data_IF_381642119359
#
_entry.id   IF_381642119359
#
_cell.length_a   1.000
_cell.length_b   1.000
_cell.length_c   1.000
_cell.angle_alpha   90.00
_cell.angle_beta   90.00
_cell.angle_gamma   90.00
#
_symmetry.space_group_name_H-M   'P 1'
#
loop_
_entity.id
_entity.type
_entity.pdbx_description
1 polymer ?
#
# COMPACT_ATOMS: atom_id res chain seq x y z
N UNK A 1 -23.35 25.06 15.85
CA UNK A 1 -21.89 25.67 16.12
C UNK A 1 -21.74 24.20 15.35
N UNK A 2 -21.06 24.73 14.20
CA UNK A 2 -20.26 23.73 13.24
C UNK A 2 -19.20 23.18 14.09
N UNK A 3 -19.17 21.68 14.03
CA UNK A 3 -18.15 21.30 14.87
C UNK A 3 -16.89 21.52 14.29
N UNK A 4 -15.97 22.10 15.50
CA UNK A 4 -14.31 22.09 15.29
C UNK A 4 -13.64 20.60 14.20
N UNK A 5 -14.56 19.49 14.72
CA UNK A 5 -13.80 18.46 14.18
C UNK A 5 -14.64 18.40 12.35
N UNK A 6 -15.58 18.50 12.53
CA UNK A 6 -15.98 18.60 10.90
C UNK A 6 -15.24 19.69 9.93
N UNK A 7 -15.02 21.30 10.50
CA UNK A 7 -14.34 22.06 9.90
C UNK A 7 -13.10 21.61 9.58
N UNK A 8 -12.13 20.72 10.59
CA UNK A 8 -10.76 20.52 10.09
C UNK A 8 -11.04 19.16 9.24
N UNK A 9 -11.63 18.49 9.33
CA UNK A 9 -11.93 17.63 8.34
C UNK A 9 -12.16 18.22 7.09
N UNK A 10 -13.51 18.58 6.53
CA UNK A 10 -13.69 19.53 5.11
C UNK A 10 -12.25 20.08 4.52
N UNK A 11 -11.52 20.68 5.72
CA UNK A 11 -10.54 21.41 4.73
C UNK A 11 -9.24 20.81 4.35
N UNK A 12 -9.43 19.32 4.94
CA UNK A 12 -8.21 18.34 4.87
C UNK A 12 -8.81 17.80 3.46
N UNK A 13 -9.99 17.45 3.41
CA UNK A 13 -10.98 17.16 1.98
C UNK A 13 -10.52 17.76 1.04
N UNK A 14 -11.19 19.59 0.91
CA UNK A 14 -10.14 20.64 0.39
C UNK A 14 -8.69 20.70 0.04
N UNK A 15 -7.91 20.39 0.92
CA UNK A 15 -6.40 20.72 0.19
C UNK A 15 -6.27 19.62 -0.24
N UNK A 16 -7.02 18.00 -0.31
CA UNK A 16 -6.11 16.77 -0.97
C UNK A 16 -7.09 17.23 -2.61
N UNK A 17 -7.84 17.87 -2.41
CA UNK A 17 -8.86 18.48 -4.06
C UNK A 17 -7.94 18.82 -5.28
N UNK A 18 -7.13 20.24 -4.21
CA UNK A 18 -6.35 21.02 -4.87
C UNK A 18 -5.29 20.52 -4.85
N UNK A 19 -4.40 19.87 -3.83
CA UNK A 19 -3.08 18.74 -4.64
C UNK A 19 -3.95 17.73 -5.80
N UNK A 20 -4.63 17.12 -5.81
CA UNK A 20 -5.32 16.14 -7.04
C UNK A 20 -5.59 17.30 -8.24
N UNK A 21 -6.07 18.42 -8.41
CA UNK A 21 -6.52 18.80 -9.31
C UNK A 21 -4.89 19.20 -9.86
N UNK A 22 -3.90 20.46 -9.64
CA UNK A 22 -2.91 20.53 -9.96
C UNK A 22 -2.32 19.24 -10.65
N UNK A 23 -2.14 18.22 -9.69
CA UNK A 23 -1.71 17.04 -9.89
C UNK A 23 -1.85 16.56 -11.83
N UNK A 24 -3.22 16.67 -11.84
CA UNK A 24 -4.31 16.41 -13.20
C UNK A 24 -3.79 17.11 -14.09
N UNK A 25 -3.91 18.57 -13.51
CA UNK A 25 -3.23 19.92 -14.75
C UNK A 25 -1.85 19.44 -15.06
N UNK A 26 -0.61 19.03 -14.60
CA UNK A 26 0.42 18.54 -14.80
C UNK A 26 0.66 17.59 -15.43
N UNK A 27 -0.59 16.15 -15.20
CA UNK A 27 -0.72 14.96 -16.30
C UNK A 27 -1.02 15.83 -17.71
N UNK A 28 -1.98 16.40 -17.64
CA UNK A 28 -2.58 16.94 -18.97
C UNK A 28 -1.33 17.85 -19.91
N UNK A 29 -0.32 18.38 -18.79
CA UNK A 29 0.64 19.41 -19.67
C UNK A 29 1.56 18.73 -19.94
N UNK A 30 2.04 17.41 -19.10
CA UNK A 30 2.75 16.73 -19.87
C UNK A 30 2.32 15.95 -21.17
N UNK A 31 1.24 15.51 -21.36
CA UNK A 31 0.44 14.55 -22.32
C UNK A 31 0.38 15.56 -23.37
N UNK A 32 0.05 16.93 -23.14
CA UNK A 32 -0.05 18.19 -24.45
C UNK A 32 1.42 18.02 -25.49
N UNK A 33 2.50 18.11 -24.03
CA UNK A 33 4.17 18.32 -24.36
C UNK A 33 4.67 17.15 -25.44
N UNK A 34 4.26 15.55 -24.97
CA UNK A 34 4.27 14.62 -25.32
C UNK A 34 3.51 14.70 -26.79
N UNK A 35 2.63 14.93 -26.89
CA UNK A 35 1.58 15.10 -28.91
C UNK A 35 2.28 15.93 -29.10
N UNK A 36 2.91 17.25 -29.13
CA UNK A 36 3.28 18.52 -29.61
C UNK A 36 4.32 17.63 -30.13
N UNK A 37 5.81 17.02 -29.30
CA UNK A 37 6.45 16.88 -29.66
C UNK A 37 6.82 16.44 -30.76
N UNK A 38 5.86 15.11 -30.36
CA UNK A 38 5.42 13.82 -31.83
C UNK A 38 5.02 14.64 -33.31
N UNK A 39 3.72 15.16 -33.18
CA UNK A 39 3.70 15.91 -34.53
C UNK A 39 4.64 16.85 -34.77
N UNK A 40 5.94 17.65 -34.42
CA UNK A 40 7.08 18.16 -34.55
C UNK A 40 8.16 17.42 -35.04
N UNK A 41 8.10 15.91 -34.65
CA UNK A 41 9.67 15.23 -35.03
C UNK A 41 9.93 15.61 -34.13
N UNK A 42 10.15 16.03 -32.74
CA UNK A 42 11.47 16.10 -31.98
C UNK A 42 11.08 14.74 -31.18
N UNK A 43 12.50 13.82 -31.26
CA UNK A 43 12.37 12.39 -30.27
C UNK A 43 12.46 12.75 -28.94
N UNK A 44 12.89 14.23 -28.19
CA UNK A 44 13.12 13.99 -26.99
C UNK A 44 12.60 15.43 -26.38
N UNK A 45 11.41 15.39 -25.48
CA UNK A 45 10.82 16.62 -24.85
C UNK A 45 11.42 16.63 -23.70
N UNK A 46 11.86 18.24 -22.79
CA UNK A 46 12.02 17.63 -21.60
C UNK A 46 11.16 18.07 -20.38
N UNK A 47 10.55 16.99 -19.59
CA UNK A 47 9.53 17.49 -18.59
C UNK A 47 10.16 18.43 -17.77
N UNK A 48 9.74 20.00 -17.46
CA UNK A 48 10.11 20.51 -16.11
C UNK A 48 10.04 20.08 -14.74
N UNK A 49 10.25 20.28 -13.96
CA UNK A 49 10.38 19.75 -12.39
C UNK A 49 9.05 20.90 -11.86
N UNK A 50 8.66 21.75 -12.43
CA UNK A 50 7.78 22.42 -12.19
C UNK A 50 6.20 21.47 -11.91
N UNK A 51 6.22 20.81 -13.14
CA UNK A 51 5.00 19.46 -13.63
C UNK A 51 5.39 18.41 -13.47
N UNK A 52 6.70 18.17 -12.76
CA UNK A 52 7.17 16.76 -11.78
C UNK A 52 6.63 16.77 -10.36
N UNK A 53 6.98 18.56 -9.50
CA UNK A 53 6.97 17.86 -8.25
C UNK A 53 5.27 17.72 -7.95
N UNK A 54 3.68 18.19 -8.51
CA UNK A 54 2.49 18.33 -7.62
C UNK A 54 2.32 16.81 -8.11
N UNK A 55 2.93 15.77 -9.26
CA UNK A 55 2.33 14.63 -9.11
C UNK A 55 3.16 13.90 -8.13
N UNK A 56 4.43 13.77 -8.28
CA UNK A 56 5.77 13.62 -6.82
C UNK A 56 4.74 13.48 -5.63
N UNK A 57 4.68 14.78 -5.04
CA UNK A 57 3.48 15.12 -4.04
C UNK A 57 2.17 14.32 -3.49
N UNK A 58 1.49 14.39 -4.84
CA UNK A 58 0.51 13.92 -4.60
C UNK A 58 0.46 11.98 -4.67
N UNK A 59 1.53 12.32 -5.34
CA UNK A 59 1.58 10.23 -4.93
C UNK A 59 2.43 10.02 -3.85
N UNK A 60 2.83 10.52 -3.38
CA UNK A 60 3.72 10.44 -1.46
C UNK A 60 2.86 10.37 -0.59
N UNK A 61 1.90 11.64 -0.86
CA UNK A 61 1.33 12.37 0.48
C UNK A 61 -0.25 12.06 0.80
N UNK A 62 -0.80 10.99 -0.86
CA UNK A 62 -2.06 10.75 -0.81
C UNK A 62 -2.06 9.30 -1.30
N UNK A 63 -1.33 8.87 -2.84
CA UNK A 63 -1.58 7.68 -3.05
C UNK A 63 -0.99 6.46 -2.07
N UNK A 64 0.06 6.78 -1.66
CA UNK A 64 1.07 6.03 -0.58
C UNK A 64 0.39 5.80 0.24
N UNK A 65 -0.28 6.77 0.76
CA UNK A 65 -0.82 7.27 2.26
C UNK A 65 -1.71 6.47 2.49
N UNK A 66 -2.91 6.46 1.61
CA UNK A 66 -3.95 5.66 1.40
C UNK A 66 -3.41 4.22 1.38
N UNK A 67 -2.81 3.86 0.54
CA UNK A 67 -1.77 2.40 0.65
C UNK A 67 -1.26 1.74 2.13
N UNK A 68 -1.13 2.53 2.67
CA UNK A 68 -0.36 2.86 4.46
C UNK A 68 -1.47 2.53 5.44
N UNK A 69 -2.83 3.05 5.45
CA UNK A 69 -4.03 3.02 6.19
C UNK A 69 -4.62 1.88 5.81
N UNK A 70 -4.68 1.19 4.35
CA UNK A 70 -5.25 0.07 4.01
C UNK A 70 -4.36 -0.91 4.49
N UNK A 71 -3.10 -0.97 4.88
CA UNK A 71 -2.43 -1.89 5.42
C UNK A 71 -2.37 -2.11 7.06
N UNK A 72 -2.35 -0.79 7.32
CA UNK A 72 -2.38 -0.85 8.76
C UNK A 72 -3.79 -1.66 8.94
N UNK A 73 -4.92 -1.19 8.52
CA UNK A 73 -6.76 -2.39 8.17
C UNK A 73 -6.44 -3.37 8.41
N UNK A 74 -5.47 -4.00 7.45
CA UNK A 74 -5.48 -5.28 6.74
C UNK A 74 -4.51 -6.02 7.99
N UNK A 75 -3.45 -5.05 9.21
CA UNK A 75 -2.93 -5.62 9.98
C UNK A 75 -3.75 -5.56 11.49
N UNK A 76 -5.03 -5.12 11.81
CA UNK A 76 -5.73 -5.43 12.50
C UNK A 76 -6.47 -6.67 12.29
N UNK A 77 -6.77 -6.86 11.16
CA UNK A 77 -7.74 -8.09 10.45
C UNK A 77 -6.78 -9.60 10.51
N UNK A 78 -5.58 -9.21 10.35
CA UNK A 78 -5.12 -11.20 10.02
C UNK A 78 -4.60 -10.62 11.92
N UNK A 79 -4.53 -9.96 12.70
CA UNK A 79 -4.26 -10.18 13.97
C UNK A 79 -5.38 -10.94 14.92
N UNK A 80 -6.22 -10.60 14.25
CA UNK A 80 -7.57 -11.11 14.97
C UNK A 80 -7.91 -12.75 14.30
N UNK A 81 -7.50 -12.75 12.87
CA UNK A 81 -7.54 -13.90 12.10
C UNK A 81 -6.73 -15.06 12.70
N UNK A 82 -5.49 -15.26 13.25
CA UNK A 82 -4.34 -15.44 13.16
C UNK A 82 -5.04 -16.47 14.79
N UNK A 83 -5.59 -15.83 15.58
CA UNK A 83 -6.26 -16.92 16.46
C UNK A 83 -7.46 -17.62 15.98
N UNK A 84 -8.00 -17.79 15.01
CA UNK A 84 -9.27 -18.43 14.34
C UNK A 84 -8.74 -19.26 13.47
N UNK A 85 -7.74 -18.95 12.07
CA UNK A 85 -7.48 -20.12 11.14
C UNK A 85 -6.09 -19.38 11.17
N UNK A 86 -5.20 -20.84 10.54
CA UNK A 86 -4.06 -20.67 9.69
C UNK A 86 -4.11 -20.29 7.95
N UNK A 87 -5.39 -20.09 8.06
CA UNK A 87 -5.27 -19.31 6.81
C UNK A 87 -5.47 -17.51 6.44
N UNK A 88 -5.08 -17.07 8.24
CA UNK A 88 -4.72 -15.29 8.12
C UNK A 88 -3.08 -15.55 7.18
N UNK A 89 -2.23 -16.40 7.23
CA UNK A 89 -1.36 -16.48 6.42
C UNK A 89 -1.41 -15.54 4.96
N UNK A 90 -2.91 -15.94 4.31
CA UNK A 90 -3.65 -15.43 2.82
C UNK A 90 -3.76 -13.74 2.95
N UNK A 91 -4.05 -13.56 3.71
CA UNK A 91 -4.19 -11.82 3.98
C UNK A 91 -2.69 -10.96 3.83
N UNK A 92 -1.65 -12.11 4.13
CA UNK A 92 -0.43 -11.44 3.30
C UNK A 92 -0.24 -11.12 2.03
N UNK A 93 -0.80 -12.54 1.53
CA UNK A 93 -0.65 -12.48 -0.08
C UNK A 93 -1.57 -11.09 -0.72
N UNK A 94 -2.94 -10.59 -0.07
CA UNK A 94 -3.93 -9.47 -0.10
C UNK A 94 -3.29 -8.50 0.16
N UNK A 95 -2.08 -8.06 1.11
CA UNK A 95 -1.17 -6.62 1.77
C UNK A 95 -0.34 -6.68 0.21
N UNK A 96 0.18 -7.96 -0.30
CA UNK A 96 1.07 -8.00 -1.33
C UNK A 96 0.51 -7.19 -2.70
N UNK A 97 -0.66 -8.03 -3.01
CA UNK A 97 -1.28 -7.72 -3.99
C UNK A 97 -1.53 -5.84 -3.93
N UNK A 98 -1.93 -5.31 -2.59
CA UNK A 98 -2.44 -3.95 -2.59
C UNK A 98 -1.19 -3.17 -2.76
N UNK A 99 0.17 -3.82 -2.33
CA UNK A 99 1.32 -2.94 -2.53
C UNK A 99 1.25 -2.67 -3.92
N UNK A 100 1.36 -3.79 -4.51
CA UNK A 100 1.16 -3.90 -6.29
C UNK A 100 0.30 -3.02 -7.28
N UNK A 101 -0.80 -2.56 -6.52
CA UNK A 101 -2.14 -2.02 -7.62
C UNK A 101 -1.66 -0.31 -6.37
N UNK A 102 -1.08 0.09 -6.04
CA UNK A 102 -0.53 1.02 -5.73
C UNK A 102 0.71 1.90 -6.16
N UNK A 103 1.66 0.69 -6.62
CA UNK A 103 2.76 1.00 -7.35
C UNK A 103 2.70 2.12 -8.85
N UNK A 104 4.08 3.17 -8.70
CA UNK A 104 4.27 3.70 -9.60
C UNK A 104 3.33 3.85 -11.26
N UNK A 105 3.02 2.75 -12.05
CA UNK A 105 3.05 2.14 -13.21
C UNK A 105 1.30 2.19 -12.91
N UNK A 106 0.33 1.44 -11.85
CA UNK A 106 -0.62 1.52 -11.56
C UNK A 106 -1.14 3.22 -11.10
N UNK A 107 -0.70 4.02 -10.73
CA UNK A 107 -0.58 5.15 -10.54
C UNK A 107 -0.97 5.80 -12.14
N UNK A 108 0.40 6.03 -13.15
CA UNK A 108 0.63 6.52 -14.29
C UNK A 108 -0.55 6.13 -15.17
N UNK A 109 -0.77 4.75 -15.17
CA UNK A 109 -2.04 4.29 -15.88
C UNK A 109 -3.54 4.54 -15.62
N UNK A 110 -3.72 4.95 -14.12
CA UNK A 110 -4.94 5.68 -13.91
C UNK A 110 -4.96 6.84 -14.55
N UNK A 111 -4.10 7.93 -13.96
CA UNK A 111 -4.28 9.52 -14.49
C UNK A 111 -3.87 9.74 -16.24
N UNK A 112 -3.37 9.03 -16.95
CA UNK A 112 -2.78 9.13 -18.31
C UNK A 112 -3.24 8.52 -18.90
N UNK A 113 -4.76 7.84 -18.77
CA UNK A 113 -5.40 6.88 -19.44
C UNK A 113 -6.35 7.49 -20.43
N UNK A 114 -6.50 8.45 -20.07
CA UNK A 114 -7.51 9.96 -20.91
C UNK A 114 -6.78 10.27 -21.87
N UNK A 115 -5.11 10.51 -21.97
CA UNK A 115 -4.80 11.18 -23.42
C UNK A 115 -4.38 10.64 -24.68
N UNK A 116 -4.95 9.09 -25.03
CA UNK A 116 -4.57 8.18 -26.15
C UNK A 116 -3.29 8.31 -26.02
N UNK A 117 -2.39 7.81 -25.38
CA UNK A 117 -0.67 7.89 -24.59
C UNK A 117 -0.58 6.33 -25.35
N UNK A 118 0.60 5.79 -25.63
CA UNK A 118 0.40 4.64 -25.82
C UNK A 118 1.35 4.29 -24.28
N UNK A 119 1.11 2.58 -23.96
CA UNK A 119 1.80 2.46 -22.74
C UNK A 119 3.33 2.40 -22.22
N UNK A 120 4.01 2.46 -23.37
CA UNK A 120 5.24 2.45 -23.45
C UNK A 120 5.57 4.13 -23.41
N UNK A 121 5.24 4.82 -23.81
CA UNK A 121 5.24 6.50 -23.64
C UNK A 121 4.66 6.96 -22.02
N UNK A 122 3.88 6.58 -21.73
CA UNK A 122 3.56 5.91 -20.53
C UNK A 122 4.79 6.00 -19.21
N UNK A 123 5.42 4.61 -19.66
CA UNK A 123 6.47 4.28 -19.28
C UNK A 123 7.91 5.42 -19.19
N UNK A 124 8.17 5.64 -20.23
CA UNK A 124 9.42 6.54 -20.16
C UNK A 124 8.49 7.96 -19.58
N UNK A 125 7.52 8.21 -19.45
CA UNK A 125 7.49 9.58 -18.73
C UNK A 125 7.54 8.99 -17.11
N UNK A 126 6.76 7.90 -16.55
CA UNK A 126 7.22 7.71 -15.38
C UNK A 126 8.49 7.49 -15.05
N UNK A 127 9.64 7.30 -15.57
CA UNK A 127 10.82 7.10 -15.34
C UNK A 127 11.54 8.29 -15.45
N UNK A 128 11.33 9.47 -16.19
CA UNK A 128 11.54 10.57 -15.39
C UNK A 128 10.92 11.52 -14.21
N UNK A 129 9.28 10.77 -14.26
CA UNK A 129 8.91 11.58 -13.09
C UNK A 129 9.53 10.74 -11.43
N UNK A 130 9.34 9.44 -11.15
CA UNK A 130 9.44 8.77 -10.24
C UNK A 130 11.21 7.91 -10.42
N UNK A 131 11.84 8.87 -9.57
CA UNK A 131 13.47 8.61 -9.32
C UNK A 131 13.83 7.32 -8.37
N UNK A 132 12.86 6.89 -7.83
CA UNK A 132 12.35 5.61 -6.93
C UNK A 132 11.58 4.73 -7.49
N UNK A 133 11.83 3.46 -8.11
CA UNK A 133 10.90 2.83 -8.66
C UNK A 133 10.49 1.47 -8.08
N UNK A 134 9.21 1.09 -7.98
CA UNK A 134 9.01 -0.43 -7.41
C UNK A 134 9.31 -1.47 -8.18
N UNK A 135 10.26 -1.91 -7.33
CA UNK A 135 10.39 -3.12 -7.98
C UNK A 135 9.73 -4.80 -7.23
N UNK A 136 9.10 -5.02 -8.67
CA UNK A 136 8.63 -6.32 -8.64
C UNK A 136 9.51 -7.60 -7.62
N UNK A 137 10.63 -7.80 -8.28
CA UNK A 137 11.10 -8.86 -7.53
C UNK A 137 11.38 -9.02 -6.37
N UNK A 138 11.94 -7.70 -5.77
CA UNK A 138 12.37 -7.74 -4.36
C UNK A 138 10.73 -7.47 -3.37
N UNK A 139 9.69 -7.36 -4.35
CA UNK A 139 8.14 -7.39 -3.74
C UNK A 139 7.94 -8.74 -3.15
N UNK A 140 8.28 -9.70 -4.57
CA UNK A 140 8.20 -11.13 -4.72
C UNK A 140 8.69 -12.24 -3.41
N UNK A 141 10.14 -11.76 -3.21
CA UNK A 141 10.76 -12.54 -2.74
C UNK A 141 10.94 -11.74 -1.20
N UNK A 142 10.37 -10.44 -0.89
CA UNK A 142 9.48 -10.42 0.37
C UNK A 142 8.54 -11.35 0.93
N UNK A 143 7.74 -11.35 -0.16
CA UNK A 143 6.38 -11.77 -0.36
C UNK A 143 6.36 -13.69 -0.11
N UNK A 144 7.40 -14.21 -0.37
CA UNK A 144 7.67 -15.35 0.14
C UNK A 144 8.67 -15.82 1.22
N UNK A 145 9.38 -15.14 1.84
CA UNK A 145 10.09 -14.96 2.82
C UNK A 145 8.94 -14.68 3.75
N UNK A 146 7.82 -13.74 3.74
CA UNK A 146 6.95 -13.08 5.19
C UNK A 146 6.58 -14.23 5.17
N UNK A 147 6.09 -15.07 3.69
CA UNK A 147 4.73 -16.36 4.28
C UNK A 147 5.34 -17.34 4.77
N UNK A 148 6.60 -17.83 4.11
CA UNK A 148 7.41 -18.91 4.50
C UNK A 148 7.49 -18.70 6.30
N UNK A 149 8.03 -17.41 6.72
CA UNK A 149 7.70 -17.03 8.37
C UNK A 149 6.49 -17.59 8.79
N UNK A 150 5.81 -17.07 8.60
CA UNK A 150 4.10 -17.00 8.88
C UNK A 150 3.54 -18.10 8.82
N UNK A 151 3.74 -18.97 8.17
CA UNK A 151 3.57 -20.65 7.95
C UNK A 151 4.25 -21.42 9.16
N UNK A 152 5.44 -20.98 8.93
CA UNK A 152 6.45 -21.84 10.15
C UNK A 152 5.91 -21.44 11.16
N UNK A 153 5.35 -20.33 11.77
CA UNK A 153 5.28 -19.58 13.16
C UNK A 153 3.82 -20.61 13.29
N UNK A 154 2.66 -20.52 12.37
CA UNK A 154 1.69 -21.35 12.41
C UNK A 154 1.64 -23.04 13.10
N UNK A 155 2.73 -23.40 12.24
CA UNK A 155 3.15 -24.59 12.74
C UNK A 155 3.49 -25.06 14.18
N UNK A 156 4.68 -24.10 14.95
CA UNK A 156 4.82 -24.31 15.92
C UNK A 156 4.66 -23.56 17.14
N UNK A 157 3.52 -22.60 16.70
CA UNK A 157 3.36 -21.72 17.68
C UNK A 157 1.96 -23.11 18.85
N UNK A 158 1.04 -23.82 18.27
CA UNK A 158 1.08 -24.33 19.16
C UNK A 158 1.42 -25.51 20.28
N UNK A 159 3.23 -25.14 19.66
CA UNK A 159 3.90 -26.24 20.26
C UNK A 159 4.88 -25.02 21.51
N UNK A 160 4.11 -24.16 21.66
CA UNK A 160 4.89 -22.94 22.62
C UNK A 160 3.80 -22.59 23.51
N UNK A 161 2.82 -22.98 24.14
CA UNK A 161 1.88 -22.76 24.88
C UNK A 161 2.36 -21.66 25.84
N UNK A 162 1.58 -20.89 26.48
CA UNK A 162 2.03 -19.37 27.30
C UNK A 162 3.06 -18.74 27.17
N UNK A 163 3.33 -18.36 25.98
CA UNK A 163 4.63 -17.23 26.35
C UNK A 163 3.65 -15.86 26.48
N UNK A 164 2.55 -15.29 26.37
CA UNK A 164 2.30 -14.04 27.16
C UNK A 164 0.88 -14.51 27.79
N UNK A 165 -0.20 -15.04 27.11
CA UNK A 165 -1.68 -15.12 27.41
C UNK A 165 -1.55 -16.79 28.33
N UNK A 166 -2.54 -16.66 29.44
CA UNK A 166 -2.46 -17.40 30.81
C UNK A 166 -3.46 -18.27 30.48
N UNK A 167 -3.22 -19.62 30.23
CA UNK A 167 -3.88 -21.27 29.88
C UNK A 167 -5.31 -20.99 30.71
N UNK A 168 -4.94 -20.49 32.03
CA UNK A 168 -6.26 -20.90 33.41
C UNK A 168 -6.99 -19.57 33.35
N UNK A 169 -6.89 -18.53 32.09
CA UNK A 169 -8.09 -17.61 32.24
C UNK A 169 -9.02 -18.05 31.17
N UNK A 170 -10.08 -18.55 31.01
CA UNK A 170 -11.48 -18.67 30.28
C UNK A 170 -11.57 -17.32 28.93
N UNK A 171 -10.87 -18.24 28.10
CA UNK A 171 -11.12 -16.96 26.86
C UNK A 171 -12.36 -17.40 25.47
N UNK A 172 -13.42 -18.45 26.63
CA UNK A 172 -14.72 -18.77 25.54
C UNK A 172 -15.62 -17.25 25.36
N UNK A 173 -15.53 -16.88 25.74
CA UNK A 173 -16.08 -15.35 25.44
C UNK A 173 -15.61 -14.47 24.23
N UNK A 174 -14.42 -14.72 23.73
CA UNK A 174 -14.26 -14.93 22.02
C UNK A 174 -14.35 -15.87 21.26
N UNK A 175 -14.69 -16.87 21.35
CA UNK A 175 -15.65 -17.75 20.64
C UNK A 175 -16.49 -16.97 19.82
N UNK A 176 -16.24 -17.01 18.36
CA UNK A 176 -17.55 -16.73 17.27
C UNK A 176 -18.03 -17.55 16.56
N UNK A 177 -19.59 -17.75 16.75
CA UNK A 177 -20.50 -18.96 15.39
C UNK A 177 -19.35 -19.29 14.50
N UNK A 178 -19.46 -20.84 15.15
CA UNK A 178 -18.43 -21.74 14.78
C UNK A 178 -17.00 -22.01 14.66
N UNK A 179 -16.54 -20.44 15.33
CA UNK A 179 -14.86 -20.71 15.02
C UNK A 179 -14.08 -20.33 16.29
N UNK A 180 -13.24 -21.47 17.04
CA UNK A 180 -12.77 -21.62 18.18
C UNK A 180 -11.58 -21.02 18.51
N UNK A 181 -11.33 -19.74 19.32
CA UNK A 181 -10.62 -19.21 20.06
C UNK A 181 -9.39 -19.96 20.13
N UNK A 182 -8.19 -19.57 19.86
CA UNK A 182 -6.85 -20.48 19.81
C UNK A 182 -6.27 -19.92 20.14
N UNK A 183 -5.58 -19.89 21.62
CA UNK A 183 -5.14 -18.96 22.60
C UNK A 183 -3.45 -19.64 22.02
N UNK A 184 -3.18 -20.86 21.83
CA UNK A 184 -2.13 -21.07 21.20
C UNK A 184 -1.79 -20.34 19.99
N UNK A 185 -2.50 -20.30 19.34
CA UNK A 185 -1.81 -19.24 18.55
C UNK A 185 -1.15 -17.81 18.29
N UNK A 186 -1.07 -17.66 19.55
CA UNK A 186 -0.47 -16.11 20.32
C UNK A 186 0.47 -15.90 19.62
N UNK A 187 1.67 -16.46 19.56
CA UNK A 187 3.19 -16.04 18.82
C UNK A 187 2.40 -16.31 17.28
N UNK A 188 1.93 -16.88 16.60
CA UNK A 188 1.49 -16.89 14.95
C UNK A 188 1.05 -15.37 14.86
N UNK A 189 -0.05 -14.87 15.92
CA UNK A 189 -0.44 -13.56 16.12
C UNK A 189 0.27 -12.57 15.61
N UNK A 190 1.24 -13.00 16.99
CA UNK A 190 2.33 -11.67 16.81
C UNK A 190 3.14 -11.64 16.05
N UNK A 191 4.17 -13.17 14.99
CA UNK A 191 4.96 -13.00 14.42
C UNK A 191 4.09 -12.04 12.99
N UNK A 192 2.84 -12.65 12.63
CA UNK A 192 1.66 -12.10 11.56
C UNK A 192 1.86 -10.35 11.38
N UNK A 193 1.46 -9.78 12.63
CA UNK A 193 1.24 -8.31 12.90
C UNK A 193 2.77 -7.99 12.90
N UNK A 194 4.01 -8.17 13.83
CA UNK A 194 5.19 -8.23 13.44
C UNK A 194 5.56 -7.64 11.69
N UNK A 195 5.42 -9.05 10.91
CA UNK A 195 6.00 -9.42 9.93
C UNK A 195 5.06 -7.96 9.06
N UNK A 196 3.67 -7.56 9.17
CA UNK A 196 2.82 -6.44 8.55
C UNK A 196 3.82 -5.37 8.58
N UNK A 197 3.98 -5.12 10.00
CA UNK A 197 4.64 -3.67 10.27
C UNK A 197 5.70 -3.47 10.19
N UNK A 198 6.92 -4.56 9.32
CA UNK A 198 8.10 -4.51 9.16
C UNK A 198 8.39 -4.19 7.08
N UNK A 199 6.73 -4.92 6.67
CA UNK A 199 6.36 -4.38 5.34
C UNK A 199 6.30 -3.38 5.12
N UNK A 200 5.09 -2.60 6.25
CA UNK A 200 4.81 -1.25 6.07
C UNK A 200 5.81 -0.44 6.11
N UNK A 201 6.90 -0.72 7.34
CA UNK A 201 8.45 0.32 7.24
C UNK A 201 9.27 0.57 6.20
N UNK A 202 9.58 -1.10 5.75
CA UNK A 202 10.59 -0.95 4.47
C UNK A 202 9.41 -0.38 3.20
N UNK A 203 8.63 -0.39 3.52
CA UNK A 203 8.06 0.49 1.99
C UNK A 203 7.87 2.00 2.39
N UNK A 204 7.33 2.66 3.59
CA UNK A 204 7.73 3.84 3.63
C UNK A 204 9.01 4.37 3.57
N UNK A 205 10.26 3.93 3.47
CA UNK A 205 11.50 3.90 3.89
C UNK A 205 11.45 4.04 2.02
N UNK A 206 11.39 2.92 1.38
CA UNK A 206 11.50 2.82 -0.33
C UNK A 206 11.10 4.08 -1.06
N UNK A 207 9.42 4.80 -0.49
CA UNK A 207 8.60 6.10 -0.82
C UNK A 207 9.47 7.34 -0.64
N UNK A 208 9.99 7.41 0.05
CA UNK A 208 10.55 8.36 0.51
C UNK A 208 11.81 8.72 0.20
#
# INVERSE_FOLDING_TARGET
MENLFEKKMSEKRRIKQIYKIKMEESIDNIGRLSSNSKQNGYENYEISKDLISPIVRYYRNYWIKDMSLILLGLTFFIFILSFYSPYATLILTGAFCLIYTFNEDFFMMKYFKILDISNFEIYDIRDVIFAKKYKFINNVILWITVSIISFVTNIFSPLLPNVFLSWDFDFSFLNFVGNEFMPGNEIYAYVNVFLMLLILFLRRKNFI
#
